data_IF_851575455687
#
_entry.id   IF_851575455687
#
_cell.length_a   1.000
_cell.length_b   1.000
_cell.length_c   1.000
_cell.angle_alpha   90.00
_cell.angle_beta   90.00
_cell.angle_gamma   90.00
#
_symmetry.space_group_name_H-M   'P 1'
#
loop_
_entity.id
_entity.type
_entity.pdbx_description
1 polymer ?
#
# COMPACT_ATOMS: atom_id res chain seq x y z
N UNK A 1 -5.28 -10.51 0.40
CA UNK A 1 -6.60 -10.11 -0.15
C UNK A 1 -7.19 -9.04 0.38
N UNK A 2 -7.60 -9.26 1.37
CA UNK A 2 -8.80 -7.89 2.23
C UNK A 2 -8.16 -6.19 2.00
N UNK A 3 -6.56 -6.26 2.01
CA UNK A 3 -6.39 -4.54 1.52
C UNK A 3 -6.60 -4.78 0.21
N UNK A 4 -6.09 -5.84 -0.88
CA UNK A 4 -6.31 -4.76 -2.17
C UNK A 4 -8.09 -5.11 -2.82
N UNK A 5 -8.43 -5.44 -1.96
CA UNK A 5 -10.20 -5.81 -2.14
C UNK A 5 -10.65 -4.21 -1.26
N UNK A 6 -10.25 -3.47 -0.22
CA UNK A 6 -10.32 -2.85 0.39
C UNK A 6 -10.15 -1.41 -0.91
N UNK A 7 -8.50 -1.51 -1.27
CA UNK A 7 -8.25 -0.59 -2.04
C UNK A 7 -8.74 -0.54 -3.61
N UNK A 8 -9.52 -1.64 -3.84
CA UNK A 8 -10.60 -1.19 -5.65
C UNK A 8 -11.62 -0.97 -5.30
N UNK A 9 -12.41 -0.95 -3.86
CA UNK A 9 -13.82 -0.65 -3.31
C UNK A 9 -13.32 0.91 -3.46
N UNK A 10 -12.69 1.30 -2.19
CA UNK A 10 -12.41 2.72 -2.02
C UNK A 10 -11.76 3.32 -3.20
N UNK A 11 -11.03 2.67 -4.68
CA UNK A 11 -10.75 3.59 -6.15
C UNK A 11 -12.56 3.51 -6.94
N UNK A 12 -13.22 2.34 -6.60
CA UNK A 12 -14.43 2.51 -7.59
C UNK A 12 -15.26 3.58 -6.99
N UNK A 13 -15.43 3.87 -5.71
CA UNK A 13 -16.38 4.76 -5.11
C UNK A 13 -15.63 6.65 -4.94
N UNK A 14 -14.22 6.49 -4.95
CA UNK A 14 -13.92 7.28 -5.08
C UNK A 14 -14.05 8.33 -6.68
N UNK A 15 -13.58 7.14 -7.76
CA UNK A 15 -14.30 7.54 -9.02
C UNK A 15 -15.57 7.49 -9.13
N UNK A 16 -16.62 7.31 -8.36
CA UNK A 16 -17.97 7.49 -8.71
C UNK A 16 -18.37 8.72 -8.01
N UNK A 17 -17.77 9.52 -7.20
CA UNK A 17 -17.58 10.66 -6.49
C UNK A 17 -17.04 11.57 -7.82
N UNK A 18 -15.85 11.17 -8.68
CA UNK A 18 -15.75 12.24 -9.27
C UNK A 18 -16.38 12.24 -10.69
N UNK A 19 -17.03 11.39 -10.88
CA UNK A 19 -18.05 11.30 -12.19
C UNK A 19 -19.72 12.02 -11.75
N UNK A 20 -19.92 12.26 -10.01
CA UNK A 20 -20.45 12.97 -9.70
C UNK A 20 -20.22 14.82 -9.58
N UNK A 21 -19.18 15.04 -9.64
CA UNK A 21 -18.31 16.58 -10.44
C UNK A 21 -17.01 16.79 -9.82
N UNK A 22 -16.65 15.99 -8.58
CA UNK A 22 -15.82 16.64 -7.65
C UNK A 22 -14.51 16.35 -8.52
N UNK A 23 -13.76 17.32 -8.88
CA UNK A 23 -12.89 17.77 -10.10
C UNK A 23 -11.53 17.19 -9.35
N UNK A 24 -11.35 17.19 -8.12
CA UNK A 24 -10.22 16.41 -7.51
C UNK A 24 -9.98 15.03 -7.69
N UNK A 25 -10.83 14.03 -8.32
CA UNK A 25 -10.99 13.20 -7.92
C UNK A 25 -11.64 12.61 -9.69
N UNK A 26 -11.41 13.18 -10.70
CA UNK A 26 -11.76 12.93 -12.13
C UNK A 26 -10.19 12.11 -12.45
N UNK A 27 -9.05 12.10 -12.09
CA UNK A 27 -7.92 11.13 -12.44
C UNK A 27 -7.85 9.93 -11.96
N UNK A 28 -8.03 8.89 -12.44
CA UNK A 28 -7.36 7.94 -11.83
C UNK A 28 -6.24 7.23 -10.95
N UNK A 29 -5.46 8.16 -10.96
CA UNK A 29 -4.27 8.39 -9.65
C UNK A 29 -4.32 8.95 -8.19
N UNK A 30 -5.81 10.16 -8.85
CA UNK A 30 -6.25 10.54 -7.60
C UNK A 30 -7.24 9.39 -6.70
N UNK A 31 -7.84 8.70 -7.37
CA UNK A 31 -9.03 8.01 -6.80
C UNK A 31 -8.13 6.85 -5.92
N UNK A 32 -6.54 6.23 -6.94
CA UNK A 32 -5.92 5.34 -5.66
C UNK A 32 -5.63 5.93 -5.31
N UNK A 33 -4.59 6.99 -4.86
CA UNK A 33 -3.69 7.63 -4.12
C UNK A 33 -5.04 8.01 -2.66
N UNK A 34 -6.13 8.31 -3.08
CA UNK A 34 -7.11 8.02 -1.78
C UNK A 34 -7.40 7.21 -1.22
N UNK A 35 -7.56 5.82 -1.90
CA UNK A 35 -7.59 4.96 -1.62
C UNK A 35 -6.56 4.28 -0.98
N UNK A 36 -5.16 4.45 -1.69
CA UNK A 36 -4.27 3.88 -1.03
C UNK A 36 -4.29 4.50 0.24
N UNK A 37 -4.06 5.91 0.07
CA UNK A 37 -3.86 7.04 1.90
C UNK A 37 -5.11 6.68 2.68
N UNK A 38 -6.18 6.09 2.63
CA UNK A 38 -7.32 5.75 3.55
C UNK A 38 -6.95 4.15 4.11
N UNK A 39 -6.68 3.62 3.17
CA UNK A 39 -5.96 2.13 3.96
C UNK A 39 -4.54 1.88 4.53
N UNK A 40 -3.75 3.18 4.32
CA UNK A 40 -2.45 2.87 4.70
C UNK A 40 -2.96 3.61 6.66
N UNK A 41 -3.81 4.83 6.37
CA UNK A 41 -4.05 5.18 7.88
C UNK A 41 -5.17 4.25 8.29
N UNK A 42 -5.78 3.43 8.11
CA UNK A 42 -6.24 2.29 8.77
C UNK A 42 -5.92 1.38 9.24
N UNK A 43 -4.88 0.65 8.24
CA UNK A 43 -4.15 -0.57 8.54
C UNK A 43 -3.36 -0.05 9.54
N UNK A 44 -2.32 1.13 9.71
CA UNK A 44 -1.41 1.03 10.53
C UNK A 44 -1.60 2.06 11.91
N UNK A 45 -2.88 2.66 11.65
CA UNK A 45 -4.09 2.84 13.38
C UNK A 45 -4.39 1.27 13.58
N UNK A 46 -4.64 0.38 13.25
CA UNK A 46 -5.02 -1.05 13.65
C UNK A 46 -3.65 -1.57 13.96
N UNK A 47 -2.71 -1.97 12.99
CA UNK A 47 -0.87 -2.18 13.98
C UNK A 47 -1.28 -1.08 15.62
N UNK A 48 -1.17 -0.36 15.06
CA UNK A 48 -1.04 0.64 16.90
C UNK A 48 -2.39 0.29 18.07
N UNK A 49 -3.51 0.20 17.54
CA UNK A 49 -4.11 -0.88 18.39
C UNK A 49 -4.30 -1.72 18.93
N UNK A 50 -3.86 -2.78 17.98
CA UNK A 50 -4.12 -4.33 18.17
C UNK A 50 -2.74 -5.05 17.89
N UNK A 51 -1.48 -4.72 18.73
CA UNK A 51 -0.25 -5.09 18.33
C UNK A 51 -0.44 -6.72 18.25
N UNK A 52 -1.15 -7.37 18.95
CA UNK A 52 -1.34 -8.49 19.70
C UNK A 52 -1.90 -9.65 18.30
N UNK A 53 -2.56 -9.23 17.24
CA UNK A 53 -2.85 -9.12 15.91
C UNK A 53 -1.26 -9.86 15.29
N UNK A 54 -0.24 -8.69 15.21
CA UNK A 54 0.73 -8.37 14.14
C UNK A 54 1.88 -8.88 15.22
N UNK A 55 1.86 -9.17 16.42
CA UNK A 55 3.47 -9.08 17.08
C UNK A 55 3.55 -10.78 16.75
N UNK A 56 2.90 -11.57 16.53
CA UNK A 56 3.32 -13.18 16.25
C UNK A 56 3.75 -13.61 15.20
N UNK A 57 2.83 -12.45 13.82
CA UNK A 57 4.06 -12.16 12.48
C UNK A 57 5.16 -12.53 13.02
N UNK A 58 6.22 -11.39 13.03
CA UNK A 58 6.88 -11.24 13.43
C UNK A 58 8.30 -11.41 14.60
N UNK A 59 7.44 -12.02 15.33
CA UNK A 59 7.90 -12.44 16.83
C UNK A 59 9.10 -13.68 16.25
N UNK A 60 10.51 -14.30 17.10
CA UNK A 60 11.06 -15.38 16.76
C UNK A 60 12.24 -15.22 15.53
N UNK A 61 11.49 -13.98 14.42
CA UNK A 61 12.59 -13.60 13.15
C UNK A 61 13.13 -12.55 13.56
N UNK A 62 12.47 -11.53 14.39
CA UNK A 62 12.66 -10.07 14.27
C UNK A 62 12.74 -9.70 15.72
N UNK A 63 14.17 -9.05 16.93
CA UNK A 63 14.36 -8.35 17.94
C UNK A 63 13.16 -8.06 18.04
N UNK A 64 12.72 -7.41 19.09
CA UNK A 64 11.58 -5.69 19.20
C UNK A 64 10.67 -6.05 18.31
N UNK A 65 9.68 -7.20 18.40
CA UNK A 65 8.90 -7.58 17.13
C UNK A 65 7.46 -6.47 17.91
N UNK A 66 7.41 -5.84 18.77
CA UNK A 66 6.32 -5.07 19.29
C UNK A 66 6.20 -3.65 19.00
N UNK A 67 7.86 -3.54 19.36
CA UNK A 67 8.44 -1.99 18.59
C UNK A 67 8.35 -2.03 17.39
N UNK A 68 8.49 -3.31 16.58
CA UNK A 68 8.75 -3.00 15.19
C UNK A 68 7.09 -2.63 14.46
N UNK A 69 6.60 -3.43 15.20
CA UNK A 69 5.08 -3.24 14.49
C UNK A 69 4.38 -1.97 15.26
N UNK A 70 4.88 -1.30 16.05
CA UNK A 70 4.53 0.20 15.89
C UNK A 70 5.28 0.97 14.85
N UNK A 71 6.38 0.94 15.00
CA UNK A 71 7.19 1.81 13.46
C UNK A 71 6.33 0.96 12.33
N UNK A 72 6.62 0.40 12.01
CA UNK A 72 5.62 0.08 10.83
C UNK A 72 4.11 0.76 10.69
N UNK A 73 3.40 0.39 11.43
CA UNK A 73 1.86 1.13 11.82
C UNK A 73 1.84 3.18 11.58
N UNK A 74 3.14 3.07 12.17
CA UNK A 74 3.81 4.97 12.07
C UNK A 74 4.36 5.26 10.61
N UNK A 75 4.74 4.41 10.17
CA UNK A 75 5.63 4.86 8.84
C UNK A 75 4.54 4.32 7.91
N UNK A 76 3.04 3.33 8.15
CA UNK A 76 1.89 3.85 7.08
C UNK A 76 1.25 5.18 7.40
N UNK A 77 0.89 5.18 8.28
CA UNK A 77 0.25 6.43 8.58
C UNK A 77 1.16 7.66 7.70
N UNK A 78 2.28 7.73 8.31
CA UNK A 78 2.98 8.55 7.61
C UNK A 78 2.94 9.14 6.36
N UNK A 79 3.41 7.75 5.71
CA UNK A 79 3.46 7.32 4.03
C UNK A 79 1.70 8.03 3.89
N UNK A 80 0.59 7.21 3.93
CA UNK A 80 -0.75 8.05 3.68
C UNK A 80 -1.02 9.19 3.78
N UNK A 81 -0.72 9.47 4.68
CA UNK A 81 -1.07 11.44 4.62
C UNK A 81 0.08 11.68 4.10
N UNK A 82 1.41 11.65 3.50
CA UNK A 82 2.22 12.00 2.62
C UNK A 82 1.62 12.14 1.33
N UNK A 83 1.12 10.76 0.80
CA UNK A 83 0.28 11.11 -0.06
C UNK A 83 -0.44 12.42 -0.62
N UNK A 84 -1.07 12.68 0.18
CA UNK A 84 -2.00 13.29 0.29
C UNK A 84 -1.37 14.70 0.06
N UNK A 85 -0.49 14.97 0.95
CA UNK A 85 0.27 16.61 0.47
C UNK A 85 0.98 16.52 -0.51
N UNK A 86 0.73 17.56 -1.44
CA UNK A 86 1.71 17.69 -3.17
C UNK A 86 2.92 17.74 -3.11
N UNK A 87 3.47 18.44 -1.71
CA UNK A 87 5.18 18.82 -1.85
C UNK A 87 5.54 16.88 -1.42
N UNK A 88 4.89 16.53 -0.74
CA UNK A 88 5.50 15.27 -0.01
C UNK A 88 4.89 13.96 -0.98
N UNK A 89 4.08 14.11 -2.45
CA UNK A 89 3.64 13.10 -2.60
C UNK A 89 4.55 12.28 -3.56
N UNK A 90 5.29 12.54 -3.78
CA UNK A 90 6.34 11.78 -4.95
C UNK A 90 7.49 10.78 -4.38
N UNK A 91 7.97 12.02 -2.89
CA UNK A 91 9.01 11.19 -1.57
C UNK A 91 7.66 9.74 -0.75
N UNK A 92 6.82 10.02 -0.20
CA UNK A 92 5.67 9.60 0.31
C UNK A 92 5.82 8.38 -0.89
N UNK A 93 5.29 8.21 -1.98
CA UNK A 93 4.96 6.67 -3.09
C UNK A 93 6.29 6.13 -3.05
N UNK A 94 7.47 6.90 -3.20
CA UNK A 94 8.71 6.41 -3.44
C UNK A 94 9.31 5.70 -1.77
N UNK A 95 9.30 6.51 -0.59
CA UNK A 95 9.06 5.14 0.43
C UNK A 95 8.05 4.37 0.68
N UNK A 96 6.64 4.65 0.48
CA UNK A 96 5.99 3.32 0.52
C UNK A 96 6.48 2.29 -0.56
N UNK A 97 6.46 2.69 -1.39
CA UNK A 97 7.50 1.30 -2.40
C UNK A 97 8.37 0.44 -1.55
N UNK A 98 9.72 1.49 -1.23
CA UNK A 98 10.81 1.00 -0.34
C UNK A 98 9.77 0.21 0.99
N UNK A 99 9.03 0.75 1.36
CA UNK A 99 8.53 -0.44 2.40
C UNK A 99 8.24 -1.14 2.24
N UNK A 100 6.69 -1.27 0.97
CA UNK A 100 6.76 -2.86 0.84
C UNK A 100 7.55 -3.92 0.41
N UNK A 101 8.51 -3.15 0.34
CA UNK A 101 9.71 -4.53 -0.46
C UNK A 101 10.59 -4.82 0.85
N UNK A 102 10.82 -4.00 1.53
CA UNK A 102 11.56 -4.15 3.39
C UNK A 102 10.75 -4.96 3.96
N UNK A 103 9.31 -4.65 4.02
CA UNK A 103 8.25 -5.46 4.67
C UNK A 103 8.09 -7.26 3.56
N UNK A 104 8.45 -7.56 3.10
CA UNK A 104 8.47 -8.68 1.96
C UNK A 104 9.20 -9.95 2.74
N UNK A 105 10.25 -9.58 3.33
CA UNK A 105 10.78 -11.35 4.14
C UNK A 105 9.85 -11.31 5.01
N UNK A 106 9.26 -10.42 6.10
CA UNK A 106 8.40 -10.85 6.51
C UNK A 106 7.52 -11.75 6.21
N UNK A 107 6.63 -10.94 5.32
CA UNK A 107 5.48 -11.94 4.37
C UNK A 107 6.18 -13.04 4.26
N UNK A 108 7.34 -13.24 3.44
CA UNK A 108 7.99 -14.98 2.83
C UNK A 108 8.07 -15.70 4.20
N UNK A 109 8.90 -14.94 5.32
CA UNK A 109 8.65 -15.94 6.48
C UNK A 109 7.49 -16.40 6.98
N UNK A 110 6.27 -15.43 7.04
CA UNK A 110 4.72 -15.86 7.19
C UNK A 110 4.34 -17.54 6.44
N UNK A 111 4.83 -17.21 5.29
CA UNK A 111 3.97 -17.94 4.30
C UNK A 111 4.39 -19.37 4.27
N UNK A 112 6.24 -19.42 4.87
CA UNK A 112 6.92 -20.90 4.85
C UNK A 112 6.20 -21.47 6.35
N UNK A 113 6.20 -20.78 7.82
CA UNK A 113 6.19 -21.48 8.69
C UNK A 113 4.17 -21.66 9.04
N UNK A 114 3.34 -20.65 7.98
CA UNK A 114 1.57 -21.27 8.18
C UNK A 114 1.90 -20.58 9.28
N UNK A 115 1.83 -19.32 9.72
CA UNK A 115 1.01 -18.92 11.06
C UNK A 115 -0.15 -19.16 11.12
N UNK A 116 -1.01 -19.27 12.32
CA UNK A 116 -2.92 -18.94 12.41
C UNK A 116 -2.49 -17.48 13.32
N UNK A 117 -2.63 -16.66 12.66
CA UNK A 117 -3.14 -15.46 13.27
C UNK A 117 -4.69 -14.83 13.46
N UNK A 118 -5.09 -14.60 14.17
CA UNK A 118 -6.68 -14.09 14.96
C UNK A 118 -6.85 -13.07 13.74
N UNK A 119 -8.04 -13.43 12.95
CA UNK A 119 -8.54 -12.70 12.30
C UNK A 119 -8.40 -13.19 10.53
N UNK A 120 -7.59 -14.06 10.65
CA UNK A 120 -7.20 -14.11 9.05
C UNK A 120 -7.23 -15.84 8.92
N UNK A 121 -7.57 -16.16 7.55
CA UNK A 121 -7.37 -17.41 7.45
C UNK A 121 -6.15 -18.72 7.71
N UNK A 122 -6.91 -19.44 8.12
CA UNK A 122 -5.96 -20.29 8.97
C UNK A 122 -4.84 -21.42 7.39
N UNK A 123 -5.12 -20.53 6.44
CA UNK A 123 -5.14 -21.52 5.31
C UNK A 123 -3.28 -21.30 4.93
N UNK A 124 -2.45 -22.21 4.48
CA UNK A 124 -1.26 -21.89 4.21
C UNK A 124 -1.00 -21.19 3.03
N UNK A 125 -1.67 -21.36 2.20
CA UNK A 125 -1.76 -21.15 0.87
C UNK A 125 -2.23 -19.14 0.54
N UNK A 126 -3.04 -18.85 1.36
CA UNK A 126 -3.25 -17.62 1.56
C UNK A 126 -2.49 -16.71 1.68
N UNK A 127 -1.38 -17.10 2.18
CA UNK A 127 0.25 -16.06 2.87
C UNK A 127 1.02 -16.54 0.92
N UNK A 128 0.73 -17.42 0.37
CA UNK A 128 1.87 -17.38 -0.62
C UNK A 128 1.17 -16.94 -1.83
N UNK A 129 -0.20 -16.84 -1.86
CA UNK A 129 -1.09 -15.44 -2.93
C UNK A 129 -1.00 -13.95 -2.21
N UNK A 130 -0.58 -13.73 -1.19
CA UNK A 130 -0.01 -12.81 -0.54
C UNK A 130 0.88 -12.35 -0.73
N UNK A 131 2.05 -12.53 -1.53
CA UNK A 131 3.10 -12.65 -1.81
C UNK A 131 3.09 -12.28 -3.46
N UNK A 132 2.31 -13.00 -3.96
CA UNK A 132 2.00 -12.48 -5.72
C UNK A 132 1.78 -11.42 -5.84
N UNK A 133 1.02 -10.32 -4.50
CA UNK A 133 0.18 -9.29 -4.95
C UNK A 133 1.25 -8.08 -4.57
N UNK A 134 2.50 -8.41 -3.92
CA UNK A 134 3.58 -7.12 -3.09
C UNK A 134 3.92 -6.59 -4.33
N UNK A 135 4.48 -7.23 -5.43
CA UNK A 135 4.66 -6.17 -6.45
C UNK A 135 3.73 -5.20 -6.77
N UNK A 136 2.22 -5.40 -6.55
CA UNK A 136 1.27 -5.04 -6.81
C UNK A 136 0.98 -3.84 -6.28
N UNK A 137 1.28 -3.58 -4.61
CA UNK A 137 1.45 -2.92 -3.74
C UNK A 137 2.58 -2.03 -3.97
N UNK A 138 3.72 -2.14 -4.28
CA UNK A 138 4.69 -1.59 -4.87
C UNK A 138 4.24 -0.34 -6.83
N UNK A 139 3.84 -1.25 -6.90
CA UNK A 139 3.29 -0.40 -8.29
C UNK A 139 2.09 0.53 -8.08
N UNK A 140 1.81 0.45 -7.11
CA UNK A 140 0.43 1.22 -6.45
C UNK A 140 0.64 2.53 -6.25
N UNK A 141 1.55 1.98 -5.34
CA UNK A 141 1.98 3.39 -4.94
C UNK A 141 2.68 4.45 -5.64
N UNK A 142 3.95 4.08 -6.62
CA UNK A 142 4.78 4.51 -7.54
C UNK A 142 3.61 5.00 -8.43
N UNK A 143 2.52 4.21 -8.80
CA UNK A 143 1.86 4.91 -9.87
C UNK A 143 0.93 6.39 -9.37
N UNK A 144 0.39 5.75 -8.10
CA UNK A 144 -0.88 6.68 -7.29
C UNK A 144 -0.07 8.28 -6.95
N UNK A 145 1.30 8.12 -6.72
CA UNK A 145 2.36 9.08 -6.59
C UNK A 145 2.55 9.87 -7.56
N UNK A 146 2.62 9.74 -8.99
CA UNK A 146 2.79 10.11 -10.38
C UNK A 146 4.26 9.88 -10.70
N UNK A 147 4.95 8.39 -9.94
CA UNK A 147 6.13 8.12 -10.35
C UNK A 147 6.11 7.01 -11.45
N UNK A 148 5.43 6.76 -11.71
CA UNK A 148 5.04 5.92 -12.91
C UNK A 148 3.80 6.74 -13.66
N UNK A 149 3.94 6.21 -14.73
CA UNK A 149 2.66 6.60 -15.33
C UNK A 149 1.68 5.16 -16.02
N UNK A 150 2.73 4.06 -16.40
CA UNK A 150 2.34 3.09 -16.88
C UNK A 150 0.78 2.12 -15.91
N UNK A 151 -0.17 1.41 -16.95
CA UNK A 151 -0.47 1.78 -18.04
C UNK A 151 -0.87 2.77 -18.96
N UNK A 152 -1.71 3.67 -17.90
CA UNK A 152 -2.10 4.63 -18.52
C UNK A 152 -1.71 5.88 -19.18
N UNK A 153 -0.37 6.09 -19.21
CA UNK A 153 0.43 6.86 -19.72
C UNK A 153 0.59 7.08 -21.13
N UNK A 154 -0.09 8.04 -21.74
CA UNK A 154 0.25 7.95 -23.41
C UNK A 154 1.78 7.77 -23.48
N UNK A 155 2.41 6.99 -24.67
CA UNK A 155 3.45 7.80 -25.49
C UNK A 155 4.02 8.92 -25.35
N UNK A 156 4.99 9.55 -24.61
CA UNK A 156 5.70 11.04 -25.29
C UNK A 156 6.29 10.95 -26.35
N UNK A 157 5.20 11.18 -27.38
CA UNK A 157 6.03 11.71 -28.37
C UNK A 157 7.08 12.24 -27.73
N UNK A 158 8.37 11.62 -28.71
CA UNK A 158 9.60 11.90 -29.04
C UNK A 158 9.86 12.84 -29.56
N UNK A 159 9.19 13.92 -29.65
CA UNK A 159 9.23 15.29 -31.01
C UNK A 159 10.81 15.49 -30.45
N UNK A 160 11.37 14.81 -31.53
CA UNK A 160 12.32 15.83 -32.39
C UNK A 160 12.51 17.12 -32.18
N UNK A 161 13.34 17.98 -31.18
CA UNK A 161 14.12 19.24 -31.51
C UNK A 161 14.87 19.06 -32.81
N UNK A 162 14.53 19.36 -34.07
CA UNK A 162 15.48 19.88 -35.09
C UNK A 162 15.43 21.33 -34.88
N UNK A 163 16.62 21.83 -34.03
CA UNK A 163 17.42 23.46 -34.49
C UNK A 163 18.71 23.52 -33.71
#
# INVERSE_FOLDING_TARGET
MVFFLFLLVLTGLAWLVGRLGVSCLRGPQACMRLALAAALVFFGTDHLLTPERYVPMVEGWLPWAGQMVAITGICEIAGGLGLLVPRLRRSAGLLLAVYFVAVFPANVHNAIHGLTVDGLPANQWYYWVRLGFQPLAVWWALYSAGLLNWPFGGRIEASVRPS
#
